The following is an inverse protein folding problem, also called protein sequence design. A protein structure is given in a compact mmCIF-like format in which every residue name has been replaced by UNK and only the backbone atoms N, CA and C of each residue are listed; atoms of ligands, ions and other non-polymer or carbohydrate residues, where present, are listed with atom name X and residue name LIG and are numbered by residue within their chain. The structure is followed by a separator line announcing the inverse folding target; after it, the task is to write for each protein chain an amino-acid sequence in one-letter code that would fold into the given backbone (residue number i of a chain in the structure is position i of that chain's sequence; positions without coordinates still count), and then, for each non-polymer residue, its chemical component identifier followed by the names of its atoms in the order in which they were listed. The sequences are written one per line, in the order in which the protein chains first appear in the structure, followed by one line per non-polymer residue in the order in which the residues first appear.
data_IF_383768131964
#
_entry.id   IF_383768131964
#
_cell.length_a   1.000
_cell.length_b   1.000
_cell.length_c   1.000
_cell.angle_alpha   90.00
_cell.angle_beta   90.00
_cell.angle_gamma   90.00
#
_symmetry.space_group_name_H-M   'P 1'
#
loop_
_entity.id
_entity.type
_entity.pdbx_description
1 polymer ?
#
# COMPACT_ATOMS: atom_id res chain seq x y z
N UNK A 1 9.91 12.79 9.85
CA UNK A 1 9.17 13.74 8.57
C UNK A 1 9.54 13.34 7.39
N UNK A 2 8.94 11.63 7.52
CA UNK A 2 8.68 10.98 5.86
C UNK A 2 7.04 10.98 5.97
N UNK A 3 6.71 11.67 5.28
CA UNK A 3 4.77 11.48 5.43
C UNK A 3 4.03 10.69 4.14
N UNK A 4 5.29 9.71 3.57
CA UNK A 4 5.17 8.89 2.54
C UNK A 4 5.83 7.62 2.75
N UNK A 5 4.45 6.82 2.25
CA UNK A 5 4.84 5.31 2.00
C UNK A 5 5.72 5.09 1.26
N UNK A 6 6.80 4.40 1.14
CA UNK A 6 7.54 3.58 0.39
C UNK A 6 6.96 2.32 -0.26
N UNK A 7 7.87 1.76 -1.46
CA UNK A 7 7.59 0.39 -1.50
C UNK A 7 7.46 -0.64 -0.54
N UNK A 8 8.75 -0.12 0.03
CA UNK A 8 9.66 -1.20 1.47
C UNK A 8 8.62 -1.24 2.56
N UNK A 9 7.89 -0.28 2.90
CA UNK A 9 6.57 0.08 3.48
C UNK A 9 5.56 -1.01 3.21
N UNK A 10 5.39 -0.55 1.81
CA UNK A 10 4.09 -1.70 1.59
C UNK A 10 4.63 -3.12 1.46
N UNK A 11 5.61 -3.30 1.29
CA UNK A 11 6.28 -4.82 1.17
C UNK A 11 5.91 -4.91 2.60
N UNK A 12 6.63 -4.34 3.67
CA UNK A 12 5.95 -4.90 5.20
C UNK A 12 4.79 -4.96 5.09
N UNK A 13 3.95 -4.23 4.95
CA UNK A 13 2.35 -4.27 5.07
C UNK A 13 1.83 -5.22 4.02
N UNK A 14 1.98 -5.72 3.13
CA UNK A 14 1.79 -6.68 2.36
C UNK A 14 1.73 -8.09 3.50
N UNK A 15 3.16 -8.08 3.54
CA UNK A 15 3.54 -9.09 4.87
C UNK A 15 3.21 -9.45 5.89
N UNK A 16 2.76 -8.11 6.32
CA UNK A 16 1.80 -8.54 7.74
C UNK A 16 0.43 -8.72 7.52
N UNK A 17 -0.38 -7.85 6.74
CA UNK A 17 -1.55 -7.83 6.43
C UNK A 17 -2.46 -9.05 5.34
N UNK A 18 -1.54 -9.57 4.75
CA UNK A 18 -1.53 -10.69 3.88
C UNK A 18 -0.89 -11.58 3.76
N UNK A 19 0.21 -11.80 4.48
CA UNK A 19 1.38 -12.86 4.58
C UNK A 19 1.98 -12.97 3.33
N UNK A 20 1.83 -11.90 2.57
CA UNK A 20 2.25 -11.87 1.12
C UNK A 20 4.09 -11.48 1.17
N UNK A 21 4.99 -12.21 1.30
CA UNK A 21 6.37 -11.58 1.14
C UNK A 21 6.89 -11.55 -0.32
N UNK A 22 7.02 -10.00 -0.37
CA UNK A 22 7.98 -9.36 -1.54
C UNK A 22 8.66 -8.74 -1.40
N UNK A 23 9.52 -8.89 -2.55
CA UNK A 23 11.02 -8.16 -2.18
C UNK A 23 10.75 -6.60 -2.94
N UNK A 24 10.99 -5.48 -2.01
CA UNK A 24 10.70 -4.13 -2.64
C UNK A 24 11.50 -3.56 -3.55
N UNK A 25 12.43 -4.40 -3.94
CA UNK A 25 13.26 -4.12 -5.27
C UNK A 25 12.46 -4.62 -6.75
N UNK A 26 11.77 -5.72 -6.71
CA UNK A 26 10.50 -6.54 -7.17
C UNK A 26 9.18 -5.58 -7.61
N UNK A 27 9.35 -5.39 -6.34
CA UNK A 27 7.62 -4.57 -6.34
C UNK A 27 7.79 -3.16 -6.89
N UNK A 28 9.24 -2.70 -6.92
CA UNK A 28 9.14 -1.22 -7.16
C UNK A 28 9.51 -1.30 -9.18
N UNK A 29 10.30 -2.29 -9.62
CA UNK A 29 9.93 -2.98 -10.83
C UNK A 29 8.55 -3.25 -11.38
N UNK A 30 7.87 -3.99 -10.59
CA UNK A 30 6.19 -4.21 -10.96
C UNK A 30 5.21 -3.53 -10.66
N UNK A 31 5.60 -2.50 -9.97
CA UNK A 31 4.60 -1.48 -9.31
C UNK A 31 3.43 -0.67 -10.74
N UNK A 32 4.02 -0.96 -11.54
CA UNK A 32 2.58 -0.95 -12.96
C UNK A 32 1.88 -2.56 -12.74
N UNK A 33 2.54 -3.61 -12.38
CA UNK A 33 1.46 -5.18 -12.64
C UNK A 33 0.50 -4.26 -11.55
N UNK A 34 -0.63 -5.97 -11.15
CA UNK A 34 -1.48 -6.05 -10.55
C UNK A 34 -1.22 -6.46 -9.47
N UNK A 35 -1.86 -6.05 -8.06
CA UNK A 35 -1.71 -6.56 -6.79
C UNK A 35 -1.95 -8.02 -6.70
N UNK A 36 -2.91 -8.53 -7.44
CA UNK A 36 -3.14 -10.26 -7.63
C UNK A 36 -1.94 -10.65 -8.28
N UNK A 37 -1.21 -10.36 -8.94
CA UNK A 37 0.50 -10.94 -9.50
C UNK A 37 1.31 -11.15 -8.58
N UNK A 38 1.12 -10.52 -7.25
CA UNK A 38 1.86 -10.61 -6.28
C UNK A 38 1.04 -11.89 -5.04
N UNK A 39 -0.03 -12.21 -5.61
CA UNK A 39 -0.72 -12.90 -4.81
C UNK A 39 -1.79 -12.28 -3.74
N UNK A 40 -1.90 -10.97 -3.47
CA UNK A 40 -2.77 -9.94 -2.80
C UNK A 40 -4.02 -9.96 -3.20
N UNK A 41 -4.87 -10.44 -2.74
CA UNK A 41 -6.41 -10.27 -2.89
C UNK A 41 -7.00 -9.03 -2.50
N UNK A 42 -8.43 -8.67 -2.71
CA UNK A 42 -8.97 -7.68 -2.36
C UNK A 42 -9.01 -7.34 -0.55
N UNK A 43 -9.44 -8.71 -0.32
CA UNK A 43 -9.74 -8.92 0.96
C UNK A 43 -7.63 -8.08 1.89
N UNK A 44 -6.68 -9.00 1.08
CA UNK A 44 -5.22 -8.54 1.49
C UNK A 44 -5.04 -6.99 1.52
N UNK A 45 -5.87 -6.37 0.31
CA UNK A 45 -5.76 -4.87 0.12
C UNK A 45 -6.37 -4.00 1.33
N UNK A 46 -7.41 -4.82 1.78
CA UNK A 46 -8.78 -3.64 2.68
C UNK A 46 -7.65 -4.07 3.93
N UNK A 47 -6.95 -5.13 4.39
CA UNK A 47 -5.82 -5.60 5.09
C UNK A 47 -4.55 -4.09 5.53
N UNK A 48 -4.15 -4.31 4.48
CA UNK A 48 -2.77 -2.99 4.25
C UNK A 48 -3.55 -1.83 4.85
N UNK A 49 -4.49 -1.57 4.07
CA UNK A 49 -4.96 -0.01 4.20
C UNK A 49 -5.59 0.22 5.74
N UNK A 50 -6.35 -0.52 6.46
CA UNK A 50 -6.35 -0.83 7.99
C UNK A 50 -5.31 -0.65 8.71
N UNK A 51 -4.01 -1.79 8.19
CA UNK A 51 -3.03 -1.24 9.51
C UNK A 51 -2.36 0.22 9.20
N UNK A 52 -2.51 0.56 7.70
CA UNK A 52 -2.27 1.60 7.44
C UNK A 52 -2.64 3.19 8.30
N UNK A 53 -4.47 2.84 8.22
CA UNK A 53 -4.76 3.59 8.88
C UNK A 53 -4.62 3.64 10.16
N UNK A 54 -3.84 2.57 11.07
CA UNK A 54 -3.79 2.31 12.73
C UNK A 54 -2.72 2.65 12.93
N UNK A 55 -1.13 2.79 11.94
CA UNK A 55 -0.13 3.07 11.87
C UNK A 55 0.06 4.58 11.48
N UNK A 56 -0.60 5.50 10.56
CA UNK A 56 -0.63 6.51 10.76
C UNK A 56 -1.86 7.24 11.59
N UNK A 57 -2.25 6.76 12.06
CA UNK A 57 -3.49 7.72 13.13
C UNK A 57 -4.27 8.47 12.12
N UNK A 58 -4.42 8.31 11.09
CA UNK A 58 -4.95 9.42 9.36
C UNK A 58 -5.99 8.29 9.02
N UNK A 59 -7.20 8.85 8.80
CA UNK A 59 -8.13 8.33 8.08
C UNK A 59 -7.68 7.88 6.65
N UNK A 60 -7.37 6.72 6.23
CA UNK A 60 -6.94 6.43 4.56
C UNK A 60 -8.24 6.96 3.26
N UNK A 61 -7.83 7.03 2.62
CA UNK A 61 -8.85 7.37 1.14
C UNK A 61 -9.57 5.99 0.89
N UNK A 62 -10.75 5.87 1.14
CA UNK A 62 -11.59 4.86 0.55
C UNK A 62 -11.48 4.33 -1.30
N UNK A 63 -10.64 5.81 -2.59
CA UNK A 63 -10.15 4.38 -3.28
C UNK A 63 -9.00 4.17 -3.09
N UNK A 64 -8.34 3.80 -1.92
CA UNK A 64 -7.30 2.79 -1.84
C UNK A 64 -7.05 1.38 -1.68
N UNK A 65 -8.52 0.85 -0.99
CA UNK A 65 -9.07 -0.03 -1.17
C UNK A 65 -9.07 -0.43 -2.87
N UNK A 66 -9.32 0.44 -3.59
CA UNK A 66 -10.13 0.07 -4.86
C UNK A 66 -8.70 -0.07 -6.35
N UNK A 67 -7.20 0.53 -5.56
CA UNK A 67 -6.30 0.56 -6.55
C UNK A 67 -5.81 -0.95 -6.75
N UNK A 68 -5.86 -1.15 -7.81
CA UNK A 68 -5.31 -2.11 -8.23
C UNK A 68 -4.12 -2.35 -8.60
N UNK A 69 -2.92 -1.30 -8.40
CA UNK A 69 -1.44 -1.35 -8.78
C UNK A 69 -1.33 -1.13 -7.78
N UNK A 70 0.26 -1.37 -6.97
CA UNK A 70 1.35 -0.67 -5.84
C UNK A 70 1.42 0.52 -6.35
N UNK A 71 1.65 1.39 -7.20
CA UNK A 71 1.86 2.43 -8.00
C UNK A 71 0.97 3.28 -7.61
N UNK A 72 -0.36 2.88 -8.29
CA UNK A 72 -1.59 4.05 -7.73
C UNK A 72 -2.01 4.13 -5.84
N UNK A 73 -1.90 2.71 -5.55
CA UNK A 73 -1.99 2.97 -4.26
C UNK A 73 -0.90 3.79 -3.55
N UNK A 74 0.49 4.19 -3.36
CA UNK A 74 1.63 4.86 -2.61
C UNK A 74 0.91 6.19 -3.73
N UNK A 75 0.47 6.14 -4.78
CA UNK A 75 0.96 7.83 -4.93
C UNK A 75 -0.54 8.22 -4.35
N UNK A 76 -2.05 7.73 -4.63
CA UNK A 76 -2.75 8.39 -3.84
C UNK A 76 -2.64 8.15 -2.11
N UNK A 77 -1.98 7.62 -1.39
CA UNK A 77 -2.09 7.57 0.18
C UNK A 77 -0.78 8.48 0.17
N UNK A 78 0.29 8.61 -0.49
CA UNK A 78 1.09 9.89 -0.54
C UNK A 78 0.61 11.25 -0.66
N UNK A 79 -0.34 11.41 -1.66
CA UNK A 79 -1.12 12.64 -1.96
C UNK A 79 -2.22 12.86 -0.36
N UNK A 80 -2.80 11.82 -0.20
CA UNK A 80 -3.59 12.07 0.97
C UNK A 80 -3.16 12.44 2.08
N UNK A 81 -1.78 11.89 2.40
CA UNK A 81 -0.92 12.04 3.90
C UNK A 81 -0.34 13.24 3.94
N UNK A 82 0.16 13.69 2.22
CA UNK A 82 1.35 15.21 1.65
C UNK A 82 -0.12 16.30 2.41
N UNK A 83 -1.44 16.05 1.72
CA UNK A 83 -2.20 17.32 1.89
C UNK A 83 -2.97 17.33 2.86
N UNK A 84 -2.83 16.38 4.00
CA UNK A 84 -3.16 16.37 5.61
C UNK A 84 -2.10 17.05 6.40
N UNK A 85 -0.36 17.26 5.58
CA UNK A 85 0.09 18.25 6.59
C UNK A 85 0.02 19.57 6.66
#
# INVERSE_FOLDING_TARGET
MSDRITVEELAELMKKAAGVTVDPAELEKRSDSGFDTFGLDSLGLLGIVGELENRHGAPMPTDAERCKTPRQFLDLVNSSLVAGA
#
